data_IF_054824983217
#
_entry.id   IF_054824983217
#
_cell.length_a   1.000
_cell.length_b   1.000
_cell.length_c   1.000
_cell.angle_alpha   90.00
_cell.angle_beta   90.00
_cell.angle_gamma   90.00
#
_symmetry.space_group_name_H-M   'P 1'
#
loop_
_entity.id
_entity.type
_entity.pdbx_description
1 polymer ?
#
# COMPACT_ATOMS: atom_id res chain seq x y z
N UNK A 1 -29.51 -24.59 -36.96
CA UNK A 1 -29.12 -23.74 -36.15
C UNK A 1 -29.30 -23.93 -34.75
N UNK A 2 -29.73 -25.40 -34.31
CA UNK A 2 -30.11 -25.71 -33.19
C UNK A 2 -28.34 -26.10 -32.57
N UNK A 3 -27.85 -27.04 -33.62
CA UNK A 3 -26.46 -27.46 -33.21
C UNK A 3 -25.21 -26.52 -33.20
N UNK A 4 -25.59 -25.23 -33.55
CA UNK A 4 -24.70 -24.24 -33.13
C UNK A 4 -24.68 -23.58 -32.13
N UNK A 5 -26.03 -23.53 -31.19
CA UNK A 5 -25.96 -23.00 -29.91
C UNK A 5 -25.66 -24.04 -29.11
N UNK A 6 -25.77 -25.56 -29.27
CA UNK A 6 -25.62 -26.43 -28.30
C UNK A 6 -23.94 -26.25 -28.19
N UNK A 7 -23.95 -26.66 -29.52
CA UNK A 7 -21.88 -26.11 -29.39
C UNK A 7 -21.58 -25.05 -28.57
N UNK A 8 -22.17 -23.65 -28.74
CA UNK A 8 -21.46 -22.90 -27.91
C UNK A 8 -21.85 -22.74 -26.25
N UNK A 9 -23.16 -23.68 -26.21
CA UNK A 9 -23.50 -23.37 -24.77
C UNK A 9 -22.71 -24.96 -23.96
N UNK A 10 -22.32 -25.85 -24.86
CA UNK A 10 -21.16 -27.02 -24.27
C UNK A 10 -19.43 -26.12 -23.77
N UNK A 11 -19.45 -25.37 -24.76
CA UNK A 11 -17.97 -24.56 -24.50
C UNK A 11 -17.84 -23.44 -23.49
N UNK A 12 -19.01 -22.80 -23.60
CA UNK A 12 -19.09 -22.17 -22.18
C UNK A 12 -19.15 -22.56 -21.18
N UNK A 13 -20.06 -23.56 -20.60
CA UNK A 13 -20.19 -24.36 -19.70
C UNK A 13 -19.00 -25.45 -19.01
N UNK A 14 -18.42 -25.51 -20.15
CA UNK A 14 -16.91 -27.06 -19.70
C UNK A 14 -15.56 -25.56 -19.62
N UNK A 15 -15.83 -24.61 -20.24
CA UNK A 15 -14.80 -23.12 -20.00
C UNK A 15 -14.95 -22.68 -18.70
N UNK A 16 -16.50 -22.61 -18.14
CA UNK A 16 -16.45 -22.67 -16.64
C UNK A 16 -15.60 -23.54 -15.68
N UNK A 17 -16.48 -24.91 -16.33
CA UNK A 17 -16.27 -25.94 -15.54
C UNK A 17 -15.06 -26.35 -15.07
N UNK A 18 -14.14 -25.97 -15.76
CA UNK A 18 -12.67 -26.29 -16.00
C UNK A 18 -11.86 -25.19 -15.66
N UNK A 19 -12.06 -23.87 -16.11
CA UNK A 19 -11.11 -22.53 -15.80
C UNK A 19 -11.80 -22.36 -13.97
N UNK A 20 -12.75 -22.39 -13.50
CA UNK A 20 -13.05 -21.78 -12.32
C UNK A 20 -12.12 -22.61 -10.99
N UNK A 21 -12.17 -24.22 -11.32
CA UNK A 21 -11.10 -24.78 -10.11
C UNK A 21 -9.77 -24.50 -10.56
N UNK A 22 -9.11 -23.97 -11.80
CA UNK A 22 -8.17 -23.85 -12.09
C UNK A 22 -7.73 -22.74 -11.54
N UNK A 23 -8.40 -21.52 -11.99
CA UNK A 23 -8.35 -20.22 -11.19
C UNK A 23 -8.20 -20.29 -9.54
N UNK A 24 -9.54 -21.00 -9.18
CA UNK A 24 -9.37 -21.54 -7.69
C UNK A 24 -8.22 -21.64 -7.39
N UNK A 25 -7.88 -23.31 -7.87
CA UNK A 25 -6.13 -23.83 -7.54
C UNK A 25 -5.10 -22.58 -7.39
N UNK A 26 -5.08 -22.18 -8.61
CA UNK A 26 -4.01 -20.90 -8.45
C UNK A 26 -3.96 -19.87 -7.47
N UNK A 27 -5.27 -19.48 -7.29
CA UNK A 27 -5.31 -18.51 -6.05
C UNK A 27 -5.40 -19.32 -4.36
N UNK A 28 -5.60 -20.26 -4.44
CA UNK A 28 -5.29 -21.30 -3.12
C UNK A 28 -4.29 -21.76 -3.26
N UNK A 29 -2.95 -21.88 -4.33
CA UNK A 29 -1.43 -22.02 -4.29
C UNK A 29 -0.44 -20.58 -3.88
N UNK A 30 -1.52 -19.56 -4.34
CA UNK A 30 -0.85 -18.51 -3.48
C UNK A 30 -0.89 -18.06 -2.10
N UNK A 31 -1.91 -17.89 -1.87
CA UNK A 31 -2.78 -17.94 -0.48
C UNK A 31 -1.50 -19.00 0.40
N UNK A 32 -1.27 -20.10 0.16
CA UNK A 32 -0.48 -21.33 0.72
C UNK A 32 0.90 -20.41 0.66
N UNK A 33 1.21 -20.49 -0.15
CA UNK A 33 2.24 -19.94 -0.39
C UNK A 33 2.89 -18.53 0.40
N UNK A 34 1.54 -17.85 0.12
CA UNK A 34 1.79 -16.60 1.30
C UNK A 34 2.00 -16.95 3.26
N UNK A 35 1.20 -17.42 3.52
CA UNK A 35 1.02 -18.26 4.79
C UNK A 35 2.84 -18.95 4.95
N UNK A 36 3.24 -20.60 3.79
CA UNK A 36 4.37 -20.81 3.83
C UNK A 36 5.44 -19.76 4.05
N UNK A 37 5.31 -18.42 3.23
CA UNK A 37 6.91 -17.62 3.22
C UNK A 37 6.92 -17.00 4.29
N UNK A 38 5.53 -16.74 4.94
CA UNK A 38 5.53 -16.64 6.67
C UNK A 38 6.44 -17.13 7.48
N UNK A 39 5.94 -17.97 7.56
CA UNK A 39 6.00 -19.12 8.82
C UNK A 39 7.80 -19.59 8.29
N UNK A 40 8.46 -20.04 7.14
CA UNK A 40 9.85 -20.50 6.92
C UNK A 40 10.72 -19.07 6.83
N UNK A 41 10.12 -17.90 7.80
CA UNK A 41 11.10 -16.50 7.77
C UNK A 41 12.00 -15.98 6.02
N UNK A 42 11.28 -16.73 4.81
CA UNK A 42 11.59 -16.16 3.99
C UNK A 42 11.65 -14.95 3.98
N UNK A 43 12.10 -13.87 3.17
CA UNK A 43 11.54 -12.50 3.27
C UNK A 43 10.50 -12.61 1.98
N UNK A 44 9.09 -12.76 2.72
CA UNK A 44 8.21 -12.02 2.08
C UNK A 44 8.77 -10.43 1.65
N UNK A 45 9.40 -10.07 0.20
CA UNK A 45 9.34 -9.13 -0.18
C UNK A 45 8.21 -7.86 0.26
N UNK A 46 8.54 -7.66 1.27
CA UNK A 46 7.21 -6.24 1.95
C UNK A 46 6.80 -5.10 0.40
N UNK A 47 6.81 -6.17 -0.64
CA UNK A 47 5.58 -5.06 -1.54
C UNK A 47 4.66 -4.33 -1.25
N UNK A 48 3.96 -4.28 -0.09
CA UNK A 48 2.87 -3.38 0.10
C UNK A 48 3.78 -2.12 0.78
N UNK A 49 4.91 -1.96 1.46
CA UNK A 49 5.30 -0.30 1.29
C UNK A 49 6.04 0.11 -0.09
N UNK A 50 5.47 1.40 0.18
CA UNK A 50 5.58 2.41 -1.19
C UNK A 50 6.85 2.60 -1.13
N UNK A 51 7.56 2.56 -2.06
CA UNK A 51 9.23 2.93 -2.40
C UNK A 51 9.44 4.00 -2.99
N UNK A 52 9.14 5.19 -1.90
CA UNK A 52 8.79 6.39 -2.09
C UNK A 52 9.83 7.06 -3.39
N UNK A 53 11.07 6.99 -3.35
CA UNK A 53 12.87 7.04 -3.43
C UNK A 53 12.33 6.58 -5.02
N UNK A 54 12.10 5.57 -5.06
CA UNK A 54 12.00 5.11 -6.76
C UNK A 54 10.99 5.72 -7.27
N UNK A 55 9.54 6.12 -6.48
CA UNK A 55 8.72 6.12 -7.44
C UNK A 55 9.18 7.94 -7.58
N UNK A 56 9.30 8.91 -7.32
CA UNK A 56 10.34 10.03 -7.21
C UNK A 56 11.31 10.29 -8.25
N UNK A 57 12.11 9.44 -8.20
CA UNK A 57 13.37 9.17 -9.54
C UNK A 57 12.55 8.48 -10.35
N UNK A 58 11.51 7.64 -11.42
CA UNK A 58 11.22 7.17 -12.08
C UNK A 58 10.18 8.40 -12.35
N UNK A 59 9.66 9.13 -11.77
CA UNK A 59 9.30 10.55 -12.27
C UNK A 59 9.39 11.57 -12.23
N UNK A 60 10.79 11.82 -11.88
CA UNK A 60 11.60 12.66 -12.10
C UNK A 60 10.96 13.90 -11.57
N UNK A 61 10.64 13.62 -9.69
CA UNK A 61 10.25 14.36 -8.73
C UNK A 61 10.91 14.97 -8.39
N UNK A 62 11.07 16.17 -8.21
CA UNK A 62 12.22 17.11 -7.03
C UNK A 62 11.37 17.18 -6.21
N UNK A 63 11.95 16.59 -4.57
CA UNK A 63 11.59 16.39 -2.87
C UNK A 63 11.84 18.01 -2.85
N UNK A 64 10.47 19.00 -3.03
CA UNK A 64 10.28 19.82 -2.51
C UNK A 64 9.85 20.25 -0.68
N UNK A 65 8.59 19.53 -0.62
CA UNK A 65 8.28 19.39 0.30
C UNK A 65 7.23 17.95 0.45
N UNK A 66 6.28 17.88 1.24
CA UNK A 66 5.47 16.85 1.56
C UNK A 66 4.27 16.95 2.56
N UNK A 67 3.02 16.52 1.83
CA UNK A 67 2.10 16.59 2.97
C UNK A 67 1.49 14.98 2.64
N UNK A 68 1.64 14.64 4.28
CA UNK A 68 1.20 13.18 5.04
C UNK A 68 -0.12 13.48 5.87
N UNK A 69 -0.81 12.83 5.26
CA UNK A 69 -2.32 12.61 5.85
C UNK A 69 -2.68 11.36 6.37
N UNK A 70 -2.94 11.16 7.44
CA UNK A 70 -3.17 9.89 7.92
C UNK A 70 -1.67 9.54 8.34
N UNK A 71 -1.08 10.82 9.21
CA UNK A 71 0.26 10.63 9.99
C UNK A 71 0.75 9.89 10.96
N UNK A 72 -0.67 9.33 11.75
CA UNK A 72 -0.43 7.99 12.67
C UNK A 72 0.62 9.08 13.57
N UNK A 73 1.86 8.26 14.16
CA UNK A 73 2.71 8.78 14.87
C UNK A 73 4.58 9.82 14.09
N UNK A 74 4.21 9.60 12.95
CA UNK A 74 5.19 10.54 11.86
C UNK A 74 6.67 9.35 11.71
N UNK A 75 6.67 8.37 11.87
CA UNK A 75 7.40 7.42 11.63
C UNK A 75 8.18 7.35 9.94
N UNK A 76 7.79 8.38 9.29
CA UNK A 76 8.58 8.44 8.00
C UNK A 76 9.22 9.40 8.10
N UNK A 77 9.40 10.22 8.95
CA UNK A 77 10.01 11.22 9.07
C UNK A 77 11.52 11.31 8.96
N UNK A 78 12.09 10.03 9.14
CA UNK A 78 13.49 10.17 8.74
C UNK A 78 13.32 9.81 7.48
N UNK A 79 12.50 8.74 7.10
CA UNK A 79 12.68 8.61 5.13
C UNK A 79 12.35 9.79 4.13
N UNK A 80 11.49 10.63 4.89
CA UNK A 80 11.33 12.22 4.18
C UNK A 80 12.68 13.27 4.68
N UNK A 81 13.59 13.44 5.51
CA UNK A 81 14.83 14.07 5.61
C UNK A 81 15.53 13.09 4.48
N UNK A 82 15.83 12.00 4.73
CA UNK A 82 16.59 11.49 3.65
C UNK A 82 16.54 11.59 2.37
N UNK A 83 15.33 11.82 1.80
CA UNK A 83 15.01 11.93 0.56
C UNK A 83 14.87 13.80 0.01
N UNK A 84 15.31 14.68 1.17
CA UNK A 84 15.72 15.88 1.33
C UNK A 84 14.40 16.56 1.05
N UNK A 85 13.64 16.30 1.87
CA UNK A 85 11.75 17.11 1.75
C UNK A 85 12.39 18.33 2.56
N UNK A 86 12.20 19.59 2.44
CA UNK A 86 12.62 20.88 2.85
C UNK A 86 11.32 21.50 3.94
N UNK A 87 10.20 20.82 3.38
CA UNK A 87 8.81 21.18 4.06
C UNK A 87 8.51 19.88 4.17
N UNK A 88 7.72 19.51 5.59
CA UNK A 88 6.77 17.86 5.97
C UNK A 88 5.52 19.07 6.51
N UNK A 89 4.81 18.47 5.92
CA UNK A 89 3.34 18.51 7.05
C UNK A 89 2.66 17.15 7.25
N UNK A 90 3.13 16.96 8.41
CA UNK A 90 1.83 15.91 8.75
C UNK A 90 0.38 16.28 8.88
N UNK A 91 -0.52 15.26 8.76
CA UNK A 91 -1.96 15.71 9.02
C UNK A 91 -2.63 14.66 10.09
N UNK A 92 -3.18 14.57 11.04
CA UNK A 92 -3.61 13.34 12.13
C UNK A 92 -4.99 13.74 12.46
N UNK A 93 -5.93 13.02 12.47
CA UNK A 93 -7.57 13.28 12.48
C UNK A 93 -7.73 12.57 14.54
N UNK A 94 -6.86 11.83 14.76
CA UNK A 94 -7.31 11.30 15.98
C UNK A 94 -6.41 12.37 17.04
N UNK A 95 -6.96 12.91 18.13
CA UNK A 95 -6.57 13.83 19.06
C UNK A 95 -5.61 13.24 20.06
N UNK A 96 -5.51 11.95 20.24
CA UNK A 96 -4.47 11.12 21.35
C UNK A 96 -3.49 10.48 20.35
N UNK A 97 -3.61 10.33 19.49
CA UNK A 97 -2.34 10.12 18.09
C UNK A 97 -1.47 11.46 17.97
N UNK A 98 -2.07 12.46 17.57
CA UNK A 98 -2.06 13.31 17.31
C UNK A 98 -0.94 14.47 18.30
N UNK A 99 -1.35 14.65 19.68
CA UNK A 99 -0.58 14.42 20.59
C UNK A 99 1.05 13.59 20.61
N UNK A 100 0.88 12.61 20.75
CA UNK A 100 2.10 11.44 20.44
C UNK A 100 3.02 12.11 18.94
N UNK A 101 2.06 12.21 17.71
CA UNK A 101 3.50 13.22 16.19
C UNK A 101 3.94 14.22 17.07
N UNK A 102 3.30 15.11 17.58
CA UNK A 102 3.59 16.45 17.90
C UNK A 102 5.33 15.80 18.67
N UNK A 103 4.54 14.97 19.78
CA UNK A 103 6.00 14.51 20.48
C UNK A 103 7.43 14.05 19.32
N UNK A 104 6.94 13.09 18.16
CA UNK A 104 7.97 12.91 17.47
C UNK A 104 8.51 13.79 16.63
N UNK A 105 7.47 14.69 16.41
CA UNK A 105 8.40 16.02 14.78
C UNK A 105 8.92 17.10 16.03
N UNK A 106 8.66 17.05 17.28
CA UNK A 106 9.02 18.36 17.96
C UNK A 106 10.60 18.90 17.88
N UNK A 107 11.63 17.94 17.20
CA UNK A 107 12.96 18.12 17.32
C UNK A 107 13.36 18.68 15.60
N UNK A 108 12.42 18.75 14.80
CA UNK A 108 12.57 19.31 13.41
C UNK A 108 12.22 20.40 13.06
N UNK A 109 12.86 21.18 12.75
CA UNK A 109 12.88 22.67 12.33
C UNK A 109 12.00 23.18 11.80
N UNK A 110 11.37 22.33 10.19
CA UNK A 110 10.48 22.41 9.35
C UNK A 110 9.38 21.71 9.09
N UNK A 111 9.02 21.20 10.39
CA UNK A 111 8.09 20.11 10.61
C UNK A 111 6.95 20.47 11.01
N UNK A 112 5.46 20.49 10.17
CA UNK A 112 4.39 21.28 10.71
C UNK A 112 3.57 19.99 11.22
N UNK A 113 3.05 19.91 12.35
CA UNK A 113 1.38 19.19 11.90
C UNK A 113 0.10 19.90 12.29
N UNK A 114 -0.78 19.21 11.64
CA UNK A 114 -2.41 19.57 11.87
C UNK A 114 -3.45 18.40 12.36
N UNK A 115 -4.84 18.94 12.86
CA UNK A 115 -5.58 18.13 13.43
C UNK A 115 -6.27 18.43 12.66
N UNK A 116 -7.30 17.61 11.84
CA UNK A 116 -8.33 17.72 10.88
C UNK A 116 -9.60 18.33 11.52
N UNK A 117 -9.91 17.22 12.77
CA UNK A 117 -11.60 17.52 13.05
C UNK A 117 -11.72 18.12 14.78
N UNK A 118 -10.89 19.10 14.72
CA UNK A 118 -11.26 19.59 16.36
C UNK A 118 -11.45 21.33 15.43
N UNK A 119 -12.68 21.18 15.60
CA UNK A 119 -13.26 22.94 15.56
C UNK A 119 -14.26 22.87 16.23
#
# INVERSE_FOLDING_TARGET
MIEKIMSRYSSENITRLLFFPILFFLTLVKIVNRVVRSLIGLPINNTLMLDLEHLCHKHSLETRGVIHIGAHEGQEIDLYQKMGFQNILFIEANPVVFERLKETIKDFSKCYSRQLCNQ
#
